data_IF_077349362934
#
_entry.id   IF_077349362934
#
_cell.length_a   1.000
_cell.length_b   1.000
_cell.length_c   1.000
_cell.angle_alpha   90.00
_cell.angle_beta   90.00
_cell.angle_gamma   90.00
#
_symmetry.space_group_name_H-M   'P 1'
#
loop_
_entity.id
_entity.type
_entity.pdbx_description
1 polymer ?
#
# COMPACT_ATOMS: atom_id res chain seq x y z
N UNK A 1 3.28 10.46 0.54
CA UNK A 1 3.83 9.62 -1.10
C UNK A 1 5.17 8.37 -0.64
N UNK A 2 4.23 7.15 -0.72
CA UNK A 2 4.99 5.83 -0.29
C UNK A 2 5.83 5.53 -1.45
N UNK A 3 6.42 6.00 -2.72
CA UNK A 3 7.73 5.55 -3.43
C UNK A 3 7.49 4.70 -3.64
N UNK A 4 6.74 3.77 -4.26
CA UNK A 4 6.42 2.00 -3.88
C UNK A 4 6.21 2.11 -5.79
N UNK A 5 6.18 3.07 -6.18
CA UNK A 5 5.77 2.52 -7.83
C UNK A 5 6.10 4.27 -8.41
N UNK A 6 6.66 4.05 -9.65
CA UNK A 6 7.21 5.17 -10.55
C UNK A 6 6.18 6.34 -11.09
N UNK A 7 4.88 5.55 -11.29
CA UNK A 7 3.77 6.22 -11.64
C UNK A 7 2.42 5.30 -11.29
N UNK A 8 1.59 6.47 -11.23
CA UNK A 8 0.04 5.91 -10.81
C UNK A 8 -0.91 5.06 -11.56
N UNK A 9 -0.10 4.62 -13.02
CA UNK A 9 -0.46 4.06 -13.93
C UNK A 9 0.18 2.40 -13.17
N UNK A 10 1.41 2.28 -12.98
CA UNK A 10 2.54 1.33 -12.54
C UNK A 10 1.62 0.51 -11.25
N UNK A 11 1.19 1.90 -10.00
CA UNK A 11 1.02 1.54 -9.22
C UNK A 11 -0.64 0.52 -8.90
N UNK A 12 -1.71 1.16 -9.89
CA UNK A 12 -3.27 0.12 -10.60
C UNK A 12 -2.52 -1.19 -11.48
N UNK A 13 -1.83 -1.20 -11.82
CA UNK A 13 -1.29 -2.41 -12.28
C UNK A 13 -0.76 -3.19 -11.53
N UNK A 14 -0.25 -3.17 -10.29
CA UNK A 14 0.69 -3.78 -9.54
C UNK A 14 -0.87 -3.91 -8.51
N UNK A 15 -1.59 -3.38 -8.45
CA UNK A 15 -2.80 -4.23 -7.79
C UNK A 15 -3.21 -4.77 -8.08
N UNK A 16 -4.29 -4.70 -9.05
CA UNK A 16 -4.54 -5.24 -10.34
C UNK A 16 -4.12 -6.66 -9.97
N UNK A 17 -2.83 -6.53 -10.85
CA UNK A 17 -2.04 -7.84 -10.46
C UNK A 17 -1.96 -8.59 -9.80
N UNK A 18 -2.40 -8.12 -7.95
CA UNK A 18 -2.17 -8.72 -7.23
C UNK A 18 -0.43 -8.67 -6.24
N UNK A 19 -0.15 -7.44 -6.69
CA UNK A 19 1.35 -7.63 -6.13
C UNK A 19 1.55 -6.72 -5.23
N UNK A 20 0.51 -5.52 -4.74
CA UNK A 20 0.59 -5.02 -3.93
C UNK A 20 -0.40 -5.74 -2.14
N UNK A 21 0.22 -5.61 -1.47
CA UNK A 21 -0.06 -5.90 -0.09
C UNK A 21 -0.10 -4.44 1.28
N UNK A 22 -1.13 -4.27 2.02
CA UNK A 22 -1.27 -3.59 2.86
C UNK A 22 -0.89 -4.31 4.16
N UNK A 23 -0.54 -3.48 5.03
CA UNK A 23 -0.48 -4.94 6.19
C UNK A 23 -0.05 -6.16 6.50
N UNK A 24 0.80 -6.61 5.56
CA UNK A 24 0.95 -8.20 4.91
C UNK A 24 -0.88 -8.71 4.13
N UNK A 25 -1.90 -8.04 4.27
CA UNK A 25 -2.79 -8.56 3.67
C UNK A 25 -2.59 -8.11 2.10
N UNK A 26 -3.44 -8.82 1.02
CA UNK A 26 -3.56 -8.59 -0.36
C UNK A 26 -4.38 -7.58 -0.53
N UNK A 27 -4.25 -6.60 -1.21
CA UNK A 27 -4.81 -5.73 -1.97
C UNK A 27 -5.89 -6.04 -3.17
N UNK A 28 -7.16 -6.36 -3.52
CA UNK A 28 -7.75 -6.99 -4.42
C UNK A 28 -8.52 -5.93 -5.07
N UNK A 29 -8.19 -4.57 -4.80
CA UNK A 29 -9.03 -3.36 -5.49
C UNK A 29 -8.39 -2.33 -5.25
N UNK A 30 -8.81 -1.39 -6.02
CA UNK A 30 -8.20 -0.16 -6.09
C UNK A 30 -9.15 0.86 -4.98
N UNK A 31 -9.03 1.75 -3.47
CA UNK A 31 -9.22 2.28 -2.81
C UNK A 31 -8.78 3.17 -1.92
N UNK A 32 -9.95 4.22 -0.99
CA UNK A 32 -9.37 4.94 0.22
C UNK A 32 -8.78 4.37 1.16
N UNK A 33 -7.59 4.64 2.07
CA UNK A 33 -7.08 3.77 3.04
C UNK A 33 -8.27 5.30 4.10
N UNK A 34 -8.23 3.96 4.68
CA UNK A 34 -9.46 4.79 6.03
C UNK A 34 -8.52 4.34 7.55
N UNK A 35 -8.62 4.67 8.66
CA UNK A 35 -8.29 4.41 10.27
C UNK A 35 -8.30 3.23 10.32
N UNK A 36 -8.93 2.37 9.86
CA UNK A 36 -9.06 0.77 9.66
C UNK A 36 -8.19 0.33 9.08
N UNK A 37 -7.81 0.92 7.96
CA UNK A 37 -6.34 0.33 7.71
C UNK A 37 -4.85 0.53 8.36
N UNK A 38 -5.24 1.02 9.45
CA UNK A 38 -4.07 1.34 10.53
C UNK A 38 -3.15 -0.20 10.55
N UNK A 39 -2.25 -0.13 11.19
CA UNK A 39 -1.36 -1.40 11.65
C UNK A 39 -1.15 -1.03 13.01
N UNK A 40 -0.91 0.26 13.41
CA UNK A 40 -0.72 1.01 14.81
C UNK A 40 -1.24 2.67 14.38
N UNK A 41 -1.44 2.94 15.34
CA UNK A 41 -2.33 4.17 15.90
C UNK A 41 -1.98 5.57 14.69
N UNK A 42 -0.83 5.25 13.45
CA UNK A 42 -0.85 6.34 12.74
C UNK A 42 0.18 5.60 11.44
N UNK A 43 0.25 4.21 11.46
CA UNK A 43 1.44 3.46 10.46
C UNK A 43 0.69 2.39 9.86
N UNK A 44 0.91 2.62 8.73
CA UNK A 44 0.47 1.50 7.65
C UNK A 44 1.72 0.75 6.86
N UNK A 45 2.24 -0.55 6.71
CA UNK A 45 2.73 -0.99 6.12
C UNK A 45 2.65 -1.32 4.38
N UNK A 46 2.77 -0.83 3.92
CA UNK A 46 2.77 -0.71 2.21
C UNK A 46 3.71 -1.85 1.55
N UNK A 47 3.53 -2.65 0.78
CA UNK A 47 4.56 -3.75 -0.19
C UNK A 47 4.06 -3.80 -1.87
N UNK A 48 5.08 -3.67 -2.39
CA UNK A 48 4.85 -3.54 -4.19
C UNK A 48 6.08 -4.73 -4.13
N UNK A 49 5.14 -6.25 -4.58
CA UNK A 49 6.05 -7.20 -4.43
C UNK A 49 7.06 -7.63 -3.02
N UNK A 50 8.05 -8.67 -3.52
CA UNK A 50 8.81 -9.64 -2.59
C UNK A 50 10.00 -8.33 -2.12
N UNK A 51 10.39 -7.54 -2.87
CA UNK A 51 11.50 -6.61 -2.35
C UNK A 51 11.26 -5.60 -2.17
N UNK A 52 9.61 -4.47 -2.23
CA UNK A 52 9.98 -3.43 -1.91
C UNK A 52 8.41 -3.30 -0.97
N UNK A 53 9.42 -2.57 0.24
CA UNK A 53 8.32 -2.11 1.36
C UNK A 53 8.92 -1.03 1.62
N UNK A 54 7.28 -0.44 2.34
CA UNK A 54 7.71 0.43 2.38
C UNK A 54 7.03 0.73 4.06
N UNK A 55 7.53 1.71 5.63
CA UNK A 55 6.21 1.96 6.41
C UNK A 55 5.74 3.84 6.31
N UNK A 56 4.30 3.89 5.89
CA UNK A 56 3.77 4.72 5.81
C UNK A 56 3.19 5.30 6.73
N UNK A 57 3.45 7.60 7.54
CA UNK A 57 3.12 7.79 8.40
C UNK A 57 1.74 7.91 7.83
N UNK A 58 0.66 7.94 8.64
CA UNK A 58 -0.65 8.72 8.53
C UNK A 58 -0.64 9.85 9.68
N UNK A 59 -0.37 10.89 9.03
CA UNK A 59 -0.97 12.09 9.97
C UNK A 59 -2.21 12.40 9.92
N UNK A 60 -3.12 12.83 10.57
CA UNK A 60 -4.47 13.41 10.61
C UNK A 60 -4.13 15.16 9.56
#
# INVERSE_FOLDING_TARGET
RAGLASSRGEARRLIRGGGVYMNNVRLESEGRVTEANLASPSFIVLRAGKRRQCLVHVSK
#
